data_IF_475739645558
#
_entry.id   IF_475739645558
#
_cell.length_a   1.000
_cell.length_b   1.000
_cell.length_c   1.000
_cell.angle_alpha   90.00
_cell.angle_beta   90.00
_cell.angle_gamma   90.00
#
_symmetry.space_group_name_H-M   'P 1'
#
loop_
_entity.id
_entity.type
_entity.pdbx_description
1 polymer ?
#
# COMPACT_ATOMS: atom_id res chain seq x y z
N UNK A 1 -9.68 -9.13 -17.32
CA UNK A 1 -9.85 -7.98 -18.28
C UNK A 1 -8.58 -7.52 -18.50
N UNK A 2 -8.41 -7.57 -19.37
CA UNK A 2 -7.18 -7.14 -20.15
C UNK A 2 -7.60 -5.43 -19.93
N UNK A 3 -6.41 -4.57 -19.15
CA UNK A 3 -6.39 -3.00 -19.28
C UNK A 3 -4.88 -3.02 -20.50
N UNK A 4 -5.67 -2.10 -21.23
CA UNK A 4 -4.22 -1.89 -22.03
C UNK A 4 -4.30 0.09 -22.74
N UNK A 5 -3.23 0.42 -23.17
CA UNK A 5 -2.67 2.01 -23.05
C UNK A 5 -2.13 2.40 -22.53
N UNK A 6 -1.47 3.70 -23.56
CA UNK A 6 -0.07 4.49 -22.84
C UNK A 6 -0.68 4.86 -21.81
N UNK A 7 -2.06 5.20 -21.53
CA UNK A 7 -2.26 6.20 -20.38
C UNK A 7 -3.45 5.36 -19.88
N UNK A 8 -3.19 4.33 -19.03
CA UNK A 8 -3.86 3.34 -18.51
C UNK A 8 -3.34 3.05 -17.23
N UNK A 9 -4.05 3.37 -15.88
CA UNK A 9 -3.45 3.99 -14.77
C UNK A 9 -4.87 2.06 -13.74
N UNK A 10 -4.29 1.79 -12.90
CA UNK A 10 -4.90 0.93 -11.85
C UNK A 10 -4.13 0.97 -10.36
N UNK A 11 -5.32 1.26 -9.33
CA UNK A 11 -5.42 1.84 -8.86
C UNK A 11 -5.56 0.60 -7.43
N UNK A 12 -4.28 0.45 -6.38
CA UNK A 12 -4.72 -0.68 -5.92
C UNK A 12 -5.00 -0.01 -4.09
N UNK A 13 -6.42 -0.22 -3.87
CA UNK A 13 -6.90 0.03 -2.56
C UNK A 13 -6.57 -1.10 -1.30
N UNK A 14 -5.72 -0.53 -0.49
CA UNK A 14 -5.93 -1.72 1.14
C UNK A 14 -6.11 -0.65 2.03
N UNK A 15 -6.53 -1.61 2.86
CA UNK A 15 -7.07 -1.06 4.30
C UNK A 15 -6.34 -1.99 5.52
N UNK A 16 -6.07 -1.33 6.54
CA UNK A 16 -5.24 -1.68 7.48
C UNK A 16 -6.13 -1.44 8.60
N UNK A 17 -6.85 -2.56 9.22
CA UNK A 17 -7.56 -2.30 10.50
C UNK A 17 -6.64 -2.29 11.70
N UNK A 18 -6.55 -1.74 12.36
CA UNK A 18 -5.53 -1.74 13.75
C UNK A 18 -6.56 -2.43 14.75
N UNK A 19 -6.53 -3.39 15.62
CA UNK A 19 -7.09 -4.05 17.08
C UNK A 19 -6.34 -4.53 17.60
N UNK A 20 -5.49 -3.86 17.77
CA UNK A 20 -4.18 -3.85 18.50
C UNK A 20 -4.34 -4.01 20.05
N UNK A 21 -5.42 -2.73 20.46
CA UNK A 21 -5.54 -3.03 21.87
C UNK A 21 -4.66 -1.28 22.11
N UNK A 22 -3.90 -1.08 21.07
CA UNK A 22 -3.11 0.20 21.38
C UNK A 22 -2.77 0.85 20.41
N UNK A 23 -2.21 1.90 20.08
CA UNK A 23 -1.96 2.77 18.86
C UNK A 23 -0.95 2.24 17.56
N UNK A 24 -1.15 2.05 16.69
CA UNK A 24 0.03 1.54 15.70
C UNK A 24 0.41 2.79 15.28
N UNK A 25 1.85 2.96 14.53
CA UNK A 25 2.54 4.17 13.86
C UNK A 25 3.17 3.53 12.44
N UNK A 26 2.65 3.41 11.53
CA UNK A 26 2.85 3.61 10.12
C UNK A 26 3.87 4.19 9.72
N UNK A 27 5.36 3.95 9.21
CA UNK A 27 6.17 4.37 8.71
C UNK A 27 6.76 4.36 7.42
N UNK A 28 5.92 3.05 6.82
CA UNK A 28 6.54 2.61 5.56
C UNK A 28 5.35 1.79 5.36
N UNK A 29 5.63 2.51 3.64
CA UNK A 29 4.28 1.75 3.04
C UNK A 29 4.69 1.04 1.53
N UNK A 30 4.45 0.03 1.00
CA UNK A 30 4.49 -0.89 -0.05
C UNK A 30 3.71 -1.85 -0.71
N UNK A 31 4.41 -2.14 -1.62
CA UNK A 31 3.65 -3.35 -2.80
C UNK A 31 4.43 -4.73 -2.86
N UNK A 32 4.46 -5.20 -2.45
CA UNK A 32 4.76 -7.16 -2.88
C UNK A 32 3.57 -8.02 -3.57
N UNK A 33 4.31 -8.50 -4.36
CA UNK A 33 4.01 -9.54 -5.36
C UNK A 33 4.53 -10.60 -5.07
N UNK A 34 3.54 -11.70 -4.49
CA UNK A 34 3.94 -13.33 -4.86
C UNK A 34 3.88 -13.87 -6.02
N UNK A 35 5.17 -14.75 -6.38
CA UNK A 35 5.07 -15.27 -7.52
C UNK A 35 6.21 -16.35 -7.49
N UNK A 36 5.27 -17.73 -8.04
CA UNK A 36 6.10 -18.97 -7.72
C UNK A 36 6.52 -19.42 -6.14
N UNK A 37 5.97 -19.17 -5.30
CA UNK A 37 6.11 -19.16 -3.87
C UNK A 37 7.71 -18.05 -3.56
N UNK A 38 7.98 -17.37 -4.26
CA UNK A 38 9.03 -16.07 -4.35
C UNK A 38 7.85 -14.71 -3.85
N UNK A 39 8.32 -14.00 -2.74
CA UNK A 39 8.07 -12.98 -2.83
C UNK A 39 8.74 -11.92 -3.02
N UNK A 40 8.44 -10.82 -4.03
CA UNK A 40 9.05 -9.35 -4.32
C UNK A 40 8.67 -7.91 -4.47
N UNK A 41 9.00 -7.53 -3.41
CA UNK A 41 8.70 -5.71 -3.30
C UNK A 41 9.07 -4.86 -4.07
N UNK A 42 8.39 -4.50 -5.28
CA UNK A 42 8.18 -3.65 -6.25
C UNK A 42 7.64 -2.45 -5.96
N UNK A 43 7.34 -1.78 -4.71
CA UNK A 43 7.27 -0.28 -3.97
C UNK A 43 7.50 -0.69 -3.00
N UNK A 44 7.90 0.60 -2.38
CA UNK A 44 8.48 1.08 -0.91
C UNK A 44 8.49 2.56 -0.58
N UNK A 45 7.35 3.18 -0.23
CA UNK A 45 7.74 4.60 0.14
C UNK A 45 7.97 4.65 1.98
N UNK A 46 8.71 5.23 1.99
CA UNK A 46 9.70 5.22 3.38
C UNK A 46 9.19 6.62 4.08
N UNK A 47 7.99 6.65 4.73
CA UNK A 47 7.68 7.89 4.99
C UNK A 47 8.28 9.65 5.84
N UNK A 48 8.39 9.74 5.63
CA UNK A 48 9.04 11.78 6.31
C UNK A 48 9.38 11.34 7.56
N UNK A 49 9.60 11.88 8.47
CA UNK A 49 9.42 12.53 9.81
C UNK A 49 8.37 13.82 10.23
N UNK A 50 7.05 13.30 10.62
CA UNK A 50 6.44 14.30 10.10
C UNK A 50 5.36 13.77 9.21
N UNK A 51 5.06 12.66 8.85
CA UNK A 51 4.14 11.85 7.97
C UNK A 51 3.71 10.55 8.28
N UNK A 52 4.29 10.62 9.17
CA UNK A 52 3.79 9.03 10.08
C UNK A 52 2.63 9.02 10.22
N UNK A 53 2.20 7.95 10.19
CA UNK A 53 0.63 7.63 10.31
C UNK A 53 0.33 6.72 11.25
N UNK A 54 -0.25 7.34 12.36
CA UNK A 54 -0.88 6.95 13.74
C UNK A 54 -2.05 6.59 13.42
N UNK A 55 -2.57 4.71 13.59
CA UNK A 55 -3.66 4.63 13.74
C UNK A 55 -4.09 3.86 14.72
N UNK A 56 -5.39 4.55 15.57
CA UNK A 56 -5.62 4.16 16.70
C UNK A 56 -6.16 3.04 16.56
N UNK A 57 -6.80 2.29 17.98
CA UNK A 57 -6.93 0.87 18.38
C UNK A 57 -8.67 1.25 17.86
N UNK A 58 -9.08 0.27 16.87
CA UNK A 58 -10.31 0.25 16.33
C UNK A 58 -10.28 1.22 15.27
N UNK A 59 -9.37 1.96 14.69
CA UNK A 59 -9.32 2.41 13.74
C UNK A 59 -9.22 1.90 12.21
N UNK A 60 -8.90 2.50 11.02
CA UNK A 60 -8.38 1.69 9.60
C UNK A 60 -7.58 2.85 9.57
N UNK A 61 -6.45 2.68 8.38
CA UNK A 61 -5.89 3.50 7.24
C UNK A 61 -5.90 2.63 5.80
N UNK A 62 -6.63 3.49 4.92
CA UNK A 62 -6.68 3.27 3.53
C UNK A 62 -5.34 3.62 3.43
N UNK A 63 -4.90 3.15 2.34
CA UNK A 63 -4.04 2.88 1.64
C UNK A 63 -3.98 2.87 0.45
N UNK A 64 -3.98 4.01 -1.04
CA UNK A 64 -4.15 3.77 -2.30
C UNK A 64 -3.05 3.84 -3.70
N UNK A 65 -2.52 3.00 -4.10
CA UNK A 65 -1.53 2.68 -4.73
C UNK A 65 -1.99 3.66 -6.57
N UNK A 66 -1.46 4.36 -6.97
CA UNK A 66 -1.96 4.71 -8.56
C UNK A 66 -0.91 3.94 -9.13
N UNK A 67 -0.65 2.77 -10.10
CA UNK A 67 0.13 2.28 -10.95
C UNK A 67 -0.24 2.85 -12.55
N UNK A 68 0.73 3.53 -13.16
CA UNK A 68 0.84 3.78 -14.78
C UNK A 68 1.02 2.19 -15.28
N UNK A 69 0.00 1.56 -16.00
CA UNK A 69 0.46 0.47 -17.22
C UNK A 69 0.82 0.91 -18.40
N UNK A 70 2.14 0.20 -18.50
CA UNK A 70 2.96 0.57 -19.50
C UNK A 70 3.44 -0.77 -20.44
N UNK A 71 3.13 -0.95 -21.73
CA UNK A 71 3.39 -1.48 -22.77
C UNK A 71 4.94 -1.97 -23.20
#
# INVERSE_FOLDING_TARGET
>A
PVVDGIYTYVDFDRIFSNESGGNVTVKELGISVWNAGNCFLICRDVLGVGEWQTVADGEYLRVTYRMRVST
#
